data_IF_238078628944
#
_entry.id   IF_238078628944
#
_cell.length_a   1.000
_cell.length_b   1.000
_cell.length_c   1.000
_cell.angle_alpha   90.00
_cell.angle_beta   90.00
_cell.angle_gamma   90.00
#
_symmetry.space_group_name_H-M   'P 1'
#
loop_
_entity.id
_entity.type
_entity.pdbx_description
1 polymer ?
#
# COMPACT_ATOMS: atom_id res chain seq x y z
N UNK A 1 27.87 -6.34 -15.60
CA UNK A 1 28.20 -8.43 -15.72
C UNK A 1 27.71 -9.08 -16.97
N UNK A 2 26.12 -8.75 -17.46
CA UNK A 2 25.99 -8.41 -18.53
C UNK A 2 26.64 -8.47 -20.16
N UNK A 3 27.41 -6.82 -19.80
CA UNK A 3 28.01 -6.62 -21.19
C UNK A 3 29.39 -6.87 -21.01
N UNK A 4 29.69 -7.96 -20.65
CA UNK A 4 31.18 -8.57 -20.84
C UNK A 4 31.12 -9.73 -21.62
N UNK A 5 29.55 -10.37 -21.46
CA UNK A 5 29.41 -11.77 -22.59
C UNK A 5 28.95 -11.69 -24.29
N UNK A 6 28.62 -10.30 -24.92
CA UNK A 6 28.20 -10.47 -26.24
C UNK A 6 28.88 -9.13 -26.71
N UNK A 7 29.82 -8.60 -26.78
CA UNK A 7 30.57 -8.14 -27.27
C UNK A 7 29.67 -6.74 -28.42
N UNK A 8 28.45 -6.99 -27.79
CA UNK A 8 27.33 -5.97 -28.87
C UNK A 8 27.27 -4.53 -28.47
N UNK A 9 28.03 -3.85 -28.95
CA UNK A 9 27.58 -2.28 -29.00
C UNK A 9 26.55 -1.48 -29.44
N UNK A 10 25.67 -2.74 -30.18
CA UNK A 10 24.30 -1.93 -30.75
C UNK A 10 23.90 -2.26 -29.99
N UNK A 11 23.10 -0.85 -29.52
CA UNK A 11 22.00 -0.85 -28.68
C UNK A 11 20.60 -1.20 -29.56
N UNK A 12 20.11 -0.87 -30.90
CA UNK A 12 19.50 -1.87 -31.62
C UNK A 12 19.19 -2.73 -31.69
N UNK A 13 20.45 -3.68 -31.64
CA UNK A 13 20.30 -4.80 -31.68
C UNK A 13 19.69 -5.63 -30.14
N UNK A 14 20.23 -5.20 -29.56
CA UNK A 14 19.84 -5.35 -27.91
C UNK A 14 18.97 -5.56 -28.02
N UNK A 15 17.67 -4.02 -27.74
CA UNK A 15 16.71 -4.09 -27.70
C UNK A 15 15.31 -4.77 -28.87
N UNK A 16 16.04 -5.00 -29.93
CA UNK A 16 15.29 -6.20 -31.05
C UNK A 16 14.95 -7.47 -30.29
N UNK A 17 16.44 -7.77 -29.51
CA UNK A 17 16.48 -9.13 -28.36
C UNK A 17 16.02 -8.89 -27.64
N UNK A 18 15.74 -7.92 -26.71
CA UNK A 18 14.67 -8.11 -25.70
C UNK A 18 13.67 -7.86 -26.30
N UNK A 19 13.03 -6.97 -27.31
CA UNK A 19 11.37 -6.92 -27.62
C UNK A 19 11.36 -8.71 -28.12
N UNK A 20 11.94 -9.39 -28.64
CA UNK A 20 11.47 -10.45 -29.11
C UNK A 20 11.70 -11.51 -28.42
N UNK A 21 12.60 -11.55 -27.22
CA UNK A 21 12.46 -12.59 -26.06
C UNK A 21 11.10 -12.40 -25.23
N UNK A 22 10.83 -10.74 -25.11
CA UNK A 22 9.06 -11.02 -24.69
C UNK A 22 8.25 -11.49 -25.53
N UNK A 23 8.16 -11.16 -26.77
CA UNK A 23 7.28 -11.65 -27.25
C UNK A 23 6.89 -13.47 -27.24
N UNK A 24 8.14 -14.53 -27.19
CA UNK A 24 8.28 -15.52 -27.03
C UNK A 24 8.04 -16.11 -26.00
N UNK A 25 8.11 -15.02 -24.83
CA UNK A 25 7.99 -15.12 -23.34
C UNK A 25 6.61 -15.13 -23.09
N UNK A 26 5.60 -14.44 -23.87
CA UNK A 26 4.64 -14.06 -23.42
C UNK A 26 3.22 -15.51 -24.20
N UNK A 27 3.83 -15.95 -25.00
CA UNK A 27 3.13 -16.98 -26.01
C UNK A 27 3.37 -18.28 -25.03
N UNK A 28 4.41 -18.26 -24.33
CA UNK A 28 4.40 -19.53 -23.36
C UNK A 28 3.93 -20.00 -22.35
N UNK A 29 3.33 -21.19 -22.07
CA UNK A 29 2.84 -21.53 -20.96
C UNK A 29 2.98 -20.93 -19.65
N UNK A 30 4.13 -20.96 -19.67
CA UNK A 30 4.86 -21.25 -18.28
C UNK A 30 4.71 -19.67 -17.80
N UNK A 31 4.61 -18.82 -18.91
CA UNK A 31 4.68 -17.10 -18.73
C UNK A 31 3.26 -16.64 -18.01
N UNK A 32 2.07 -17.74 -18.38
CA UNK A 32 0.74 -17.28 -17.71
C UNK A 32 0.33 -17.84 -16.59
N UNK A 33 1.25 -18.81 -15.52
CA UNK A 33 1.90 -19.59 -14.64
C UNK A 33 1.88 -18.52 -14.04
N UNK A 34 3.09 -17.92 -14.14
CA UNK A 34 4.15 -16.87 -13.59
C UNK A 34 2.89 -15.82 -13.65
N UNK A 35 2.31 -15.31 -14.51
CA UNK A 35 1.45 -14.01 -14.32
C UNK A 35 0.52 -14.36 -13.11
N UNK A 36 -0.50 -15.30 -13.38
CA UNK A 36 -1.17 -15.83 -12.58
C UNK A 36 -0.76 -15.91 -11.02
N UNK A 37 0.11 -16.11 -10.65
CA UNK A 37 0.77 -16.53 -9.47
C UNK A 37 0.97 -14.91 -9.13
N UNK A 38 1.83 -14.39 -9.72
CA UNK A 38 1.86 -12.98 -9.64
C UNK A 38 0.61 -11.81 -9.27
N UNK A 39 -0.31 -12.15 -10.19
CA UNK A 39 -1.67 -11.42 -9.78
C UNK A 39 -2.06 -11.98 -8.24
N UNK A 40 -2.40 -13.37 -8.47
CA UNK A 40 -2.56 -14.21 -7.20
C UNK A 40 -2.22 -13.23 -5.84
N UNK A 41 -0.59 -13.16 -5.81
CA UNK A 41 0.09 -12.68 -4.91
C UNK A 41 -0.30 -11.40 -4.69
N UNK A 42 0.18 -10.75 -5.84
CA UNK A 42 -0.16 -9.00 -5.59
C UNK A 42 -1.69 -8.48 -5.30
N UNK A 43 -3.01 -9.45 -5.55
CA UNK A 43 -3.83 -9.16 -4.82
C UNK A 43 -4.24 -9.56 -3.42
N UNK A 44 -3.46 -10.64 -2.99
CA UNK A 44 -3.48 -11.29 -1.86
C UNK A 44 -2.56 -10.33 -0.37
N UNK A 45 -1.87 -9.68 -1.15
CA UNK A 45 -0.73 -8.23 -0.28
C UNK A 45 -1.67 -6.99 -0.17
N UNK A 46 -2.24 -6.64 -1.40
CA UNK A 46 -2.94 -5.38 -1.79
C UNK A 46 -4.45 -5.81 -0.58
N UNK A 47 -4.77 -6.89 -0.62
CA UNK A 47 -6.01 -7.06 -0.01
C UNK A 47 -5.79 -7.18 1.83
N UNK A 48 -4.84 -7.66 2.10
CA UNK A 48 -3.86 -7.38 3.57
C UNK A 48 -3.59 -6.05 3.92
N UNK A 49 -2.68 -5.42 3.03
CA UNK A 49 -2.39 -4.24 3.05
C UNK A 49 -3.37 -2.86 3.51
N UNK A 50 -4.75 -2.90 2.46
CA UNK A 50 -5.85 -2.54 2.50
C UNK A 50 -7.03 -2.87 3.70
N UNK A 51 -7.06 -4.07 3.73
CA UNK A 51 -7.54 -4.10 5.61
C UNK A 51 -6.75 -3.59 6.57
N UNK A 52 -5.66 -3.88 6.56
CA UNK A 52 -4.59 -3.63 7.84
C UNK A 52 -4.68 -2.03 8.02
N UNK A 53 -4.38 -0.90 6.61
CA UNK A 53 -4.99 0.47 6.71
C UNK A 53 -6.48 0.77 6.97
N UNK A 54 -6.95 -0.03 6.73
CA UNK A 54 -8.71 0.42 6.97
C UNK A 54 -9.21 0.31 8.28
N UNK A 55 -8.66 -1.22 9.27
CA UNK A 55 -8.68 -0.82 10.72
C UNK A 55 -8.24 0.04 11.00
N UNK A 56 -7.06 0.25 11.25
CA UNK A 56 -6.21 1.41 11.71
C UNK A 56 -7.01 2.78 11.38
N UNK A 57 -7.34 2.93 10.41
CA UNK A 57 -8.43 4.00 10.17
C UNK A 57 -9.47 4.49 11.02
N UNK A 58 -10.15 3.10 10.43
CA UNK A 58 -11.68 3.24 11.36
C UNK A 58 -11.21 3.35 12.81
N UNK A 59 -10.54 2.65 13.50
CA UNK A 59 -10.09 2.17 15.08
C UNK A 59 -9.88 4.05 15.45
N UNK A 60 -9.30 4.57 14.67
CA UNK A 60 -8.66 6.31 14.66
C UNK A 60 -10.29 7.35 14.48
N UNK A 61 -10.91 6.99 13.67
CA UNK A 61 -12.07 7.74 13.21
C UNK A 61 -13.37 7.38 14.16
N UNK A 62 -13.45 6.67 14.89
CA UNK A 62 -14.63 5.48 15.36
C UNK A 62 -13.77 6.26 16.94
N UNK A 63 -13.12 6.72 17.44
CA UNK A 63 -12.20 7.33 18.85
C UNK A 63 -12.82 8.84 18.77
N UNK A 64 -12.30 9.52 17.43
CA UNK A 64 -12.86 10.76 17.24
C UNK A 64 -13.95 11.35 17.36
N UNK A 65 -14.68 10.22 16.65
CA UNK A 65 -16.56 10.87 16.76
C UNK A 65 -16.71 10.11 18.50
N UNK A 66 -16.43 9.71 18.33
CA UNK A 66 -16.75 9.20 19.88
C UNK A 66 -16.49 10.48 20.70
N UNK A 67 -15.09 10.80 20.71
CA UNK A 67 -14.82 12.00 21.57
C UNK A 67 -14.93 13.09 21.30
N UNK A 68 -15.62 13.38 20.39
CA UNK A 68 -16.96 14.54 20.07
C UNK A 68 -17.84 14.68 20.12
N UNK A 69 -18.78 13.65 20.44
CA UNK A 69 -19.82 12.94 21.01
C UNK A 69 -19.84 13.41 22.18
N UNK A 70 -18.85 12.74 23.04
CA UNK A 70 -18.53 13.11 24.58
C UNK A 70 -18.47 14.48 24.64
N UNK A 71 -18.15 15.38 23.81
CA UNK A 71 -17.66 16.72 24.13
C UNK A 71 -19.04 17.84 23.93
N UNK A 72 -20.16 16.81 23.09
CA UNK A 72 -21.09 17.58 22.45
C UNK A 72 -22.18 16.98 23.81
N UNK A 73 -21.78 16.26 24.66
CA UNK A 73 -22.67 15.91 25.57
C UNK A 73 -22.31 16.77 27.26
N UNK A 74 -21.03 17.47 26.86
CA UNK A 74 -20.70 18.62 28.01
C UNK A 74 -19.72 17.81 28.80
N UNK A 75 -18.73 16.31 28.59
CA UNK A 75 -17.83 15.81 29.22
C UNK A 75 -17.14 16.47 28.93
N UNK A 76 -16.08 17.04 30.19
CA UNK A 76 -14.91 17.42 30.32
C UNK A 76 -13.83 17.13 29.54
N UNK A 77 -12.91 17.81 28.80
CA UNK A 77 -11.91 17.52 27.72
C UNK A 77 -11.20 16.72 28.31
N UNK A 78 -10.75 17.05 29.74
CA UNK A 78 -9.88 15.84 30.23
C UNK A 78 -9.70 14.75 30.35
N UNK A 79 -11.25 14.59 30.56
CA UNK A 79 -11.76 13.04 30.84
C UNK A 79 -12.02 12.37 29.37
N UNK A 80 -12.51 13.35 28.40
CA UNK A 80 -12.72 12.50 26.98
C UNK A 80 -11.09 12.31 26.45
N UNK A 81 -9.87 13.14 27.08
CA UNK A 81 -8.63 12.60 26.52
C UNK A 81 -8.18 11.35 27.39
N UNK A 82 -8.00 11.41 28.60
CA UNK A 82 -8.22 10.13 29.29
C UNK A 82 -8.81 8.95 28.54
N UNK A 83 -10.39 8.95 28.95
CA UNK A 83 -10.95 7.42 27.91
C UNK A 83 -10.64 7.30 26.90
N UNK A 84 -10.52 8.26 25.72
CA UNK A 84 -10.30 8.16 24.32
C UNK A 84 -8.69 7.63 23.87
N UNK A 85 -8.11 8.36 24.78
CA UNK A 85 -6.20 8.11 25.05
C UNK A 85 -6.36 9.13 23.37
N UNK A 86 -6.49 10.05 23.54
CA UNK A 86 -6.47 10.82 22.55
C UNK A 86 -5.56 12.12 23.20
N UNK A 87 -5.10 12.40 22.41
CA UNK A 87 -3.96 13.76 22.92
C UNK A 87 -4.76 14.89 22.14
N UNK A 88 -4.74 16.32 22.71
CA UNK A 88 -5.44 17.40 22.34
C UNK A 88 -5.33 18.00 20.79
N UNK A 89 -4.09 17.50 20.58
CA UNK A 89 -3.41 17.79 18.95
C UNK A 89 -4.58 17.13 18.21
N UNK A 90 -4.59 15.76 18.56
CA UNK A 90 -5.44 14.80 17.82
C UNK A 90 -6.64 14.94 17.38
N UNK A 91 -7.54 15.79 18.35
CA UNK A 91 -8.84 15.84 18.61
C UNK A 91 -8.99 17.66 18.04
N UNK A 92 -8.73 18.04 18.08
CA UNK A 92 -8.93 19.84 17.36
C UNK A 92 -8.51 19.42 16.01
N UNK A 93 -7.88 18.21 15.16
CA UNK A 93 -7.84 17.94 13.92
C UNK A 93 -6.38 18.48 13.14
N UNK A 94 -5.91 18.90 13.63
CA UNK A 94 -4.22 18.21 13.77
C UNK A 94 -3.34 17.50 13.34
N UNK A 95 -4.02 16.47 12.43
CA UNK A 95 -3.12 15.49 12.11
C UNK A 95 -1.48 15.54 12.54
N UNK A 96 -1.17 14.25 13.55
CA UNK A 96 0.33 14.33 12.80
C UNK A 96 0.48 13.71 11.68
N UNK A 97 0.87 14.14 10.47
CA UNK A 97 1.13 13.33 9.00
C UNK A 97 2.14 12.33 9.47
N UNK A 98 2.22 11.34 9.30
CA UNK A 98 3.15 9.77 9.49
C UNK A 98 3.36 9.52 7.56
#
# INVERSE_FOLDING_TARGET
VLDIYTGMHDRKLAQALGKKRRELMIESPIYREILEEGLSKGRAEGEAEGLRKGQVEGARKAKLETAKAMLAEGIAIETVLRVTGLDRESLEGSAPEE
#
